data_IF_377753499945
#
_entry.id   IF_377753499945
#
_cell.length_a   1.000
_cell.length_b   1.000
_cell.length_c   1.000
_cell.angle_alpha   90.00
_cell.angle_beta   90.00
_cell.angle_gamma   90.00
#
_symmetry.space_group_name_H-M   'P 1'
#
loop_
_entity.id
_entity.type
_entity.pdbx_description
1 polymer ?
#
# COMPACT_ATOMS: atom_id res chain seq x y z
N UNK A 1 33.45 10.02 7.67
CA UNK A 1 32.68 8.79 8.58
C UNK A 1 31.25 8.99 8.52
N UNK A 2 31.04 8.54 7.13
CA UNK A 2 29.25 8.82 6.61
C UNK A 2 28.65 7.85 6.06
N UNK A 3 29.23 6.07 5.74
CA UNK A 3 28.57 5.45 5.58
C UNK A 3 28.12 4.09 6.26
N UNK A 4 28.41 4.41 7.54
CA UNK A 4 28.07 3.51 8.83
C UNK A 4 26.72 3.53 8.92
N UNK A 5 25.62 4.84 8.86
CA UNK A 5 24.73 4.94 9.05
C UNK A 5 23.41 4.24 8.42
N UNK A 6 23.52 4.53 7.01
CA UNK A 6 23.01 4.22 5.89
C UNK A 6 22.94 2.35 6.52
N UNK A 7 23.51 2.14 6.47
CA UNK A 7 23.89 0.03 6.37
C UNK A 7 22.77 0.20 7.38
N UNK A 8 22.46 1.00 8.85
CA UNK A 8 21.97 0.47 9.77
C UNK A 8 20.30 0.65 9.89
N UNK A 9 20.16 1.61 9.40
CA UNK A 9 18.90 1.97 8.67
C UNK A 9 17.87 1.32 7.46
N UNK A 10 18.70 0.54 6.63
CA UNK A 10 18.34 -0.56 5.93
C UNK A 10 18.41 -1.85 6.64
N UNK A 11 19.09 -2.22 7.49
CA UNK A 11 19.04 -3.31 8.33
C UNK A 11 17.62 -3.58 9.55
N UNK A 12 17.42 -2.35 10.01
CA UNK A 12 16.24 -1.93 10.55
C UNK A 12 15.20 -1.74 9.32
N UNK A 13 15.09 -1.74 8.59
CA UNK A 13 13.68 -0.96 7.82
C UNK A 13 13.24 -2.37 6.96
N UNK A 14 14.10 -3.11 6.02
CA UNK A 14 13.86 -4.65 5.74
C UNK A 14 13.02 -5.36 6.76
N UNK A 15 13.50 -6.01 7.56
CA UNK A 15 12.93 -6.77 8.42
C UNK A 15 11.37 -6.28 9.17
N UNK A 16 11.28 -4.89 9.57
CA UNK A 16 10.36 -3.98 9.46
C UNK A 16 8.87 -4.10 8.65
N UNK A 17 9.64 -4.43 6.93
CA UNK A 17 8.92 -3.71 5.90
C UNK A 17 8.12 -5.32 5.67
N UNK A 18 9.32 -6.31 6.10
CA UNK A 18 9.15 -7.76 6.00
C UNK A 18 7.88 -8.44 6.75
N UNK A 19 8.06 -7.75 8.03
CA UNK A 19 7.09 -8.07 9.31
C UNK A 19 5.60 -7.27 8.71
N UNK A 20 5.61 -6.50 7.80
CA UNK A 20 4.63 -5.56 7.62
C UNK A 20 3.88 -5.98 6.72
N UNK A 21 4.50 -6.07 6.04
CA UNK A 21 4.05 -7.20 5.12
C UNK A 21 3.34 -8.82 5.10
N UNK A 22 3.83 -9.43 6.06
CA UNK A 22 3.54 -10.38 6.34
C UNK A 22 2.32 -10.51 7.63
N UNK A 23 2.01 -9.17 8.03
CA UNK A 23 0.63 -8.98 8.61
C UNK A 23 -0.28 -8.39 8.07
N UNK A 24 -0.26 -8.44 6.66
CA UNK A 24 -1.34 -8.24 6.02
C UNK A 24 -1.96 -9.46 5.48
N UNK A 25 -3.31 -9.26 5.90
CA UNK A 25 -4.51 -10.64 5.88
C UNK A 25 -4.97 -10.72 4.47
N UNK A 26 -5.06 -11.77 4.20
CA UNK A 26 -5.88 -12.50 2.79
C UNK A 26 -6.85 -11.31 2.88
N UNK A 27 -8.07 -11.03 3.53
CA UNK A 27 -9.22 -10.60 4.69
C UNK A 27 -8.92 -9.22 4.17
N UNK A 28 -7.86 -8.47 4.49
CA UNK A 28 -7.23 -6.92 3.93
C UNK A 28 -7.41 -6.85 2.21
N UNK A 29 -6.55 -7.64 1.88
CA UNK A 29 -6.40 -7.62 0.37
C UNK A 29 -7.93 -7.64 -0.56
N UNK A 30 -8.44 -8.88 -0.15
CA UNK A 30 -9.73 -8.99 -0.65
C UNK A 30 -10.46 -8.06 -0.30
N UNK A 31 -11.12 -7.22 0.73
CA UNK A 31 -11.92 -5.53 0.76
C UNK A 31 -11.16 -4.69 0.00
N UNK A 32 -9.85 -4.79 -0.57
CA UNK A 32 -9.87 -3.70 -1.47
C UNK A 32 -10.41 -3.83 -2.97
N UNK A 33 -10.28 -4.85 -2.97
CA UNK A 33 -10.45 -6.14 -4.40
C UNK A 33 -12.22 -5.40 -4.29
N UNK A 34 -12.91 -6.01 -3.13
CA UNK A 34 -14.38 -5.94 -3.25
C UNK A 34 -14.71 -4.51 -3.51
N UNK A 35 -13.99 -3.71 -2.74
CA UNK A 35 -14.31 -2.06 -3.33
C UNK A 35 -14.20 -1.92 -4.62
N UNK A 36 -13.18 -2.29 -5.77
CA UNK A 36 -13.26 -1.90 -6.99
C UNK A 36 -14.53 -1.18 -7.75
N UNK A 37 -15.31 -2.05 -7.70
CA UNK A 37 -16.43 -1.53 -8.37
C UNK A 37 -17.17 -0.32 -7.97
N UNK A 38 -17.31 0.31 -7.03
CA UNK A 38 -17.80 1.42 -6.66
C UNK A 38 -16.51 2.55 -6.67
N UNK A 39 -14.90 2.56 -6.69
CA UNK A 39 -14.31 3.16 -7.26
C UNK A 39 -14.49 3.68 -9.17
N UNK A 40 -15.08 2.18 -9.44
CA UNK A 40 -15.20 2.95 -11.53
C UNK A 40 -15.84 3.14 -11.32
N UNK A 41 -17.72 3.20 -10.22
CA UNK A 41 -18.43 3.74 -10.55
C UNK A 41 -18.26 5.47 -10.32
N UNK A 42 -17.64 5.45 -9.46
CA UNK A 42 -17.03 6.96 -9.51
C UNK A 42 -16.47 7.64 -10.29
N UNK A 43 -15.87 7.11 -10.83
CA UNK A 43 -15.10 7.30 -12.03
C UNK A 43 -15.92 7.67 -13.24
N UNK A 44 -16.61 6.68 -13.57
CA UNK A 44 -17.45 7.22 -14.57
C UNK A 44 -18.85 8.07 -14.01
N UNK A 45 -19.52 8.17 -12.88
CA UNK A 45 -20.26 9.35 -12.20
C UNK A 45 -19.28 10.96 -13.13
N UNK A 46 -17.44 10.88 -12.12
CA UNK A 46 -16.79 11.69 -12.61
C UNK A 46 -16.68 12.10 -13.85
N UNK A 47 -17.24 11.33 -14.86
CA UNK A 47 -16.67 11.52 -16.38
C UNK A 47 -15.63 11.27 -16.74
N UNK A 48 -14.63 10.15 -16.00
CA UNK A 48 -13.50 10.01 -16.16
C UNK A 48 -12.27 10.99 -15.21
N UNK A 49 -13.01 12.29 -14.70
CA UNK A 49 -12.37 12.64 -13.73
C UNK A 49 -11.78 12.13 -12.29
N UNK A 50 -10.29 13.33 -11.89
CA UNK A 50 -10.17 12.03 -10.70
C UNK A 50 -11.09 11.99 -9.36
N UNK A 51 -11.16 11.14 -8.99
CA UNK A 51 -11.50 10.77 -7.68
C UNK A 51 -10.89 10.89 -6.16
N UNK A 52 -12.16 10.59 -4.81
CA UNK A 52 -10.83 10.44 -3.98
C UNK A 52 -9.61 9.46 -3.81
N UNK A 53 -10.18 8.64 -4.15
CA UNK A 53 -9.08 6.94 -4.28
C UNK A 53 -8.49 7.35 -5.76
#
# INVERSE_FOLDING_TARGET
MGKTADLTAVQKLKPAIEASLASITPQQCHRLIASMPRRIEAVISAKGFPTKY
#
